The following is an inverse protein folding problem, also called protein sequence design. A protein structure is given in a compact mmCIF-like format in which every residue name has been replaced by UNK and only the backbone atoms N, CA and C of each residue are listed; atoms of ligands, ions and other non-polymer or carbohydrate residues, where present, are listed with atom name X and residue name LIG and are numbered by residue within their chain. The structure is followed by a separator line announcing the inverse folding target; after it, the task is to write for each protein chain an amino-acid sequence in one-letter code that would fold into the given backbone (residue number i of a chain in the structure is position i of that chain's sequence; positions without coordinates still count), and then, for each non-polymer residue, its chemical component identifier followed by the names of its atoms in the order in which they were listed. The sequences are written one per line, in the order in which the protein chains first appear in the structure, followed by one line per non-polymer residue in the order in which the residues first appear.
data_IF_571551966708
#
_entry.id   IF_571551966708
#
_cell.length_a   1.000
_cell.length_b   1.000
_cell.length_c   1.000
_cell.angle_alpha   90.00
_cell.angle_beta   90.00
_cell.angle_gamma   90.00
#
_symmetry.space_group_name_H-M   'P 1'
#
loop_
_entity.id
_entity.type
_entity.pdbx_description
1 polymer ?
#
# COMPACT_ATOMS: atom_id res chain seq x y z
N UNK A 1 -13.70 -7.84 -3.17
CA UNK A 1 -13.61 -7.31 -4.18
C UNK A 1 -14.01 -5.75 -4.12
N UNK A 2 -13.28 -4.97 -4.77
CA UNK A 2 -13.32 -3.24 -4.72
C UNK A 2 -14.60 -2.69 -5.30
N UNK A 3 -15.53 -1.61 -4.89
CA UNK A 3 -16.01 -0.71 -5.08
C UNK A 3 -15.85 0.29 -5.45
N UNK A 4 -15.85 1.46 -6.97
CA UNK A 4 -16.19 2.65 -7.19
C UNK A 4 -17.61 3.25 -7.20
N UNK A 5 -17.84 4.22 -6.19
CA UNK A 5 -19.03 4.77 -6.41
C UNK A 5 -19.00 5.95 -6.86
N UNK A 6 -19.69 6.10 -8.30
CA UNK A 6 -20.07 7.65 -8.26
C UNK A 6 -21.59 8.08 -8.38
N UNK A 7 -21.84 8.77 -7.39
CA UNK A 7 -23.05 9.30 -7.17
C UNK A 7 -23.10 11.21 -7.73
N UNK A 8 -24.15 11.15 -8.57
CA UNK A 8 -24.79 12.75 -9.25
C UNK A 8 -26.00 13.24 -8.41
N UNK A 9 -25.69 14.44 -8.31
CA UNK A 9 -26.95 15.43 -7.73
C UNK A 9 -27.28 16.56 -8.54
N UNK A 10 -28.28 16.83 -8.17
CA UNK A 10 -28.82 18.35 -8.98
C UNK A 10 -28.62 19.26 -8.06
N UNK A 11 -27.75 20.03 -8.08
CA UNK A 11 -27.59 21.54 -7.31
C UNK A 11 -28.13 22.80 -8.08
N UNK A 12 -28.98 23.86 -6.82
CA UNK A 12 -29.74 24.49 -6.87
C UNK A 12 -27.94 25.97 -7.07
N UNK A 13 -27.27 26.33 -6.37
CA UNK A 13 -26.47 27.20 -6.05
C UNK A 13 -24.90 26.32 -6.20
N UNK A 14 -24.21 27.05 -6.71
CA UNK A 14 -22.49 26.97 -6.20
C UNK A 14 -22.34 28.33 -6.54
N UNK A 15 -21.37 27.92 -5.15
CA UNK A 15 -20.86 29.64 -5.29
C UNK A 15 -19.29 29.42 -4.26
N UNK A 16 -18.40 30.11 -4.86
CA UNK A 16 -17.09 30.03 -4.50
C UNK A 16 -17.05 30.68 -3.16
N UNK A 17 -16.47 29.97 -2.53
CA UNK A 17 -16.24 30.31 -0.88
C UNK A 17 -15.07 31.05 -0.82
N UNK A 18 -15.05 32.16 -0.44
CA UNK A 18 -14.05 33.07 -0.31
C UNK A 18 -13.66 33.02 1.46
N UNK A 19 -12.60 32.07 1.33
CA UNK A 19 -12.14 31.05 2.97
C UNK A 19 -11.11 32.38 3.19
N UNK A 20 -11.63 33.09 4.10
CA UNK A 20 -10.16 33.75 5.06
C UNK A 20 -9.27 33.07 5.08
N UNK A 21 -8.26 33.51 5.25
CA UNK A 21 -7.27 32.42 5.87
C UNK A 21 -7.55 31.84 7.30
N UNK A 22 -7.46 30.94 7.06
CA UNK A 22 -7.53 29.47 8.60
C UNK A 22 -6.00 29.85 9.27
N UNK A 23 -6.65 30.63 10.79
CA UNK A 23 -5.20 30.88 11.65
C UNK A 23 -4.15 29.43 11.82
N UNK A 24 -3.13 29.80 11.05
CA UNK A 24 -2.56 28.73 11.77
C UNK A 24 -2.43 28.36 12.97
N UNK A 25 -2.14 26.95 12.85
CA UNK A 25 -2.09 26.04 13.85
C UNK A 25 -0.54 25.77 14.22
N UNK A 26 -0.11 26.39 14.90
CA UNK A 26 1.55 26.00 15.12
C UNK A 26 1.57 25.01 16.11
N UNK A 27 2.80 24.15 15.84
CA UNK A 27 2.45 22.77 16.76
C UNK A 27 3.10 23.44 17.84
N UNK A 28 3.17 23.95 19.39
CA UNK A 28 4.05 24.14 20.21
C UNK A 28 4.92 23.38 20.34
N UNK A 29 6.48 23.54 20.34
CA UNK A 29 7.84 23.32 20.49
C UNK A 29 7.57 22.43 22.63
N UNK A 30 7.57 21.06 22.85
CA UNK A 30 7.53 20.58 23.93
C UNK A 30 8.93 20.44 23.95
N UNK A 31 9.12 21.49 25.30
CA UNK A 31 10.47 22.01 25.78
C UNK A 31 11.68 20.51 26.34
N UNK A 32 12.20 20.87 26.90
CA UNK A 32 13.17 19.23 27.50
C UNK A 32 12.66 18.83 28.36
N UNK A 33 12.66 17.22 28.00
CA UNK A 33 12.11 16.14 28.91
C UNK A 33 13.68 15.69 29.23
N UNK A 34 13.33 15.06 30.19
CA UNK A 34 14.24 14.58 31.54
C UNK A 34 14.53 13.11 31.38
N UNK A 35 15.56 12.58 30.81
CA UNK A 35 16.31 11.42 30.34
C UNK A 35 16.13 10.49 30.94
N UNK A 36 15.32 10.69 32.45
CA UNK A 36 14.84 9.85 33.38
C UNK A 36 13.83 8.63 33.03
N UNK A 37 12.84 9.87 32.18
CA UNK A 37 11.65 9.68 31.86
C UNK A 37 11.54 8.28 30.42
N UNK A 38 12.92 9.12 29.71
CA UNK A 38 12.99 8.12 28.29
C UNK A 38 13.85 6.68 28.15
N UNK A 39 14.74 6.77 29.11
CA UNK A 39 15.65 6.00 29.41
C UNK A 39 14.81 4.42 29.64
N UNK A 40 15.70 3.43 28.08
CA UNK A 40 14.93 1.78 28.28
C UNK A 40 13.46 1.94 27.23
N UNK A 41 12.82 3.19 27.13
CA UNK A 41 11.40 2.96 26.03
C UNK A 41 11.98 3.94 25.25
N UNK A 42 11.52 2.76 24.06
CA UNK A 42 11.41 3.61 22.80
C UNK A 42 10.67 4.88 21.79
N UNK A 43 10.10 5.77 22.22
CA UNK A 43 9.56 6.65 22.61
C UNK A 43 9.49 7.66 21.54
N UNK A 44 8.63 8.27 21.17
CA UNK A 44 8.91 9.58 20.01
C UNK A 44 8.57 10.61 20.86
N UNK A 45 9.45 12.09 21.06
CA UNK A 45 9.25 12.77 21.61
C UNK A 45 8.79 13.78 21.22
N UNK A 46 8.72 14.20 20.40
CA UNK A 46 8.11 15.75 19.55
C UNK A 46 7.99 15.26 17.92
N UNK A 47 6.98 15.93 16.90
CA UNK A 47 7.21 16.03 15.61
C UNK A 47 6.84 17.38 15.14
N UNK A 48 7.58 17.78 14.47
CA UNK A 48 7.82 19.27 13.96
C UNK A 48 6.85 19.38 12.02
N UNK A 49 6.76 20.43 12.08
CA UNK A 49 6.26 20.53 10.52
C UNK A 49 8.02 21.09 9.71
N UNK A 50 7.86 21.39 8.90
CA UNK A 50 9.18 21.86 8.06
C UNK A 50 8.58 23.31 7.90
N UNK A 51 9.05 24.06 7.31
CA UNK A 51 8.64 25.31 6.51
C UNK A 51 7.75 25.36 5.56
N UNK A 52 6.93 25.90 5.57
CA UNK A 52 5.64 26.44 4.91
C UNK A 52 6.33 26.32 3.34
N UNK A 53 5.56 25.71 2.69
CA UNK A 53 5.48 25.60 1.07
C UNK A 53 4.29 26.11 0.38
N UNK A 54 4.97 27.54 -0.25
CA UNK A 54 3.65 28.09 -1.14
C UNK A 54 3.41 27.29 -1.85
N UNK A 55 1.46 27.09 -1.84
CA UNK A 55 0.72 26.36 -3.16
C UNK A 55 0.00 27.26 -3.90
N UNK A 56 -0.69 26.67 -5.09
CA UNK A 56 -1.32 27.73 -5.63
C UNK A 56 -3.13 27.96 -5.02
N UNK A 57 -3.20 28.85 -4.86
CA UNK A 57 -4.83 29.57 -4.19
C UNK A 57 -5.76 28.30 -4.35
N UNK A 58 -6.20 27.34 -2.94
CA UNK A 58 -6.95 26.20 -3.19
C UNK A 58 -8.51 27.22 -3.31
N UNK A 59 -9.38 26.87 -4.43
CA UNK A 59 -10.83 26.72 -4.19
C UNK A 59 -11.52 26.36 -3.68
N UNK A 60 -12.47 26.80 -2.81
CA UNK A 60 -13.55 26.13 -1.83
C UNK A 60 -14.82 26.30 -2.44
N UNK A 61 -16.09 26.08 -2.88
CA UNK A 61 -17.09 25.65 -3.10
C UNK A 61 -18.15 25.14 -2.35
N UNK A 62 -18.95 26.19 -2.11
CA UNK A 62 -20.22 25.69 -1.36
C UNK A 62 -21.45 25.59 -2.22
N UNK A 63 -22.50 24.60 -2.45
CA UNK A 63 -23.39 24.04 -2.79
C UNK A 63 -24.75 23.45 -2.06
N UNK A 64 -26.02 23.72 -2.75
CA UNK A 64 -26.86 23.39 -2.17
C UNK A 64 -27.50 22.01 -2.86
N UNK A 65 -27.99 21.24 -2.36
CA UNK A 65 -28.15 20.05 -3.05
C UNK A 65 -29.95 20.60 -3.55
N UNK A 66 -30.53 20.17 -5.32
CA UNK A 66 -31.89 20.24 -5.09
C UNK A 66 -32.82 19.39 -4.49
N UNK A 67 -32.43 18.89 -3.70
CA UNK A 67 -33.58 17.95 -2.92
C UNK A 67 -33.01 18.02 -2.10
N UNK A 68 -33.94 18.40 -1.08
CA UNK A 68 -33.70 18.49 0.48
C UNK A 68 -33.24 17.41 1.41
N UNK A 69 -33.32 16.28 0.63
CA UNK A 69 -33.27 15.07 1.33
C UNK A 69 -31.32 14.71 0.86
N UNK A 70 -30.52 15.37 -0.09
CA UNK A 70 -29.83 15.30 -1.02
C UNK A 70 -29.48 13.74 -1.03
N UNK A 71 -30.28 13.15 -2.20
CA UNK A 71 -30.57 12.04 -2.85
C UNK A 71 -29.95 12.25 -4.25
N UNK A 72 -29.08 11.13 -4.75
CA UNK A 72 -28.26 11.16 -6.28
C UNK A 72 -29.68 11.04 -6.79
N UNK A 73 -29.37 11.64 -8.13
CA UNK A 73 -30.40 11.31 -9.59
C UNK A 73 -29.81 10.21 -10.08
N UNK A 74 -28.32 9.82 -10.08
CA UNK A 74 -27.58 9.13 -10.62
C UNK A 74 -26.79 7.82 -9.29
N UNK A 75 -26.60 6.84 -9.50
CA UNK A 75 -25.74 6.20 -8.76
C UNK A 75 -24.87 4.78 -9.53
N UNK A 76 -23.48 5.39 -10.18
CA UNK A 76 -22.92 4.30 -11.17
C UNK A 76 -22.26 3.69 -9.83
N UNK A 77 -22.03 1.88 -10.06
CA UNK A 77 -21.63 0.85 -9.16
C UNK A 77 -20.24 0.51 -10.00
N UNK A 78 -19.14 0.94 -9.90
CA UNK A 78 -18.24 0.06 -10.78
C UNK A 78 -17.37 -0.85 -9.75
N UNK A 79 -18.17 -2.36 -10.70
CA UNK A 79 -16.52 -3.43 -9.49
C UNK A 79 -15.32 -3.22 -9.88
N UNK A 80 -14.63 -3.00 -8.92
CA UNK A 80 -13.23 -2.78 -9.56
C UNK A 80 -12.61 -4.35 -8.64
N UNK A 81 -11.68 -4.72 -9.48
CA UNK A 81 -10.87 -5.59 -9.12
C UNK A 81 -9.84 -5.19 -8.46
N UNK A 82 -9.70 -5.89 -7.22
CA UNK A 82 -8.42 -5.53 -5.78
C UNK A 82 -6.75 -5.52 -6.83
N UNK A 83 -6.70 -5.09 -5.95
CA UNK A 83 -4.85 -4.78 -6.73
C UNK A 83 -3.90 -6.08 -6.54
N UNK A 84 -4.52 -7.35 -5.65
CA UNK A 84 -4.30 -8.91 -5.84
C UNK A 84 -5.14 -9.36 -6.75
N UNK A 85 -6.22 -9.27 -7.43
CA UNK A 85 -6.97 -10.08 -8.30
C UNK A 85 -6.29 -9.53 -9.71
N UNK A 86 -6.09 -8.24 -9.86
CA UNK A 86 -5.04 -7.25 -10.75
C UNK A 86 -3.78 -7.93 -11.26
N UNK A 87 -3.01 -8.44 -9.70
CA UNK A 87 -1.71 -8.88 -10.00
C UNK A 87 -1.86 -10.45 -10.42
N UNK A 88 -3.23 -11.28 -9.78
CA UNK A 88 -3.45 -12.31 -10.14
C UNK A 88 -3.72 -12.84 -11.94
N UNK A 89 -4.18 -12.38 -12.30
CA UNK A 89 -4.54 -11.70 -13.86
C UNK A 89 -3.37 -11.64 -14.43
N UNK A 90 -2.44 -11.13 -13.89
CA UNK A 90 -0.73 -10.10 -14.46
C UNK A 90 -1.00 -9.09 -15.36
N UNK A 91 -2.33 -8.46 -14.67
CA UNK A 91 -2.30 -7.05 -15.88
C UNK A 91 -1.39 -6.08 -14.68
N UNK A 92 -0.97 -6.14 -13.42
CA UNK A 92 -0.13 -5.35 -12.91
C UNK A 92 1.28 -6.31 -12.72
N UNK A 93 2.18 -6.21 -12.29
CA UNK A 93 3.51 -6.80 -12.38
C UNK A 93 3.40 -7.81 -11.20
N UNK A 94 3.24 -9.08 -10.71
CA UNK A 94 3.27 -9.73 -9.62
C UNK A 94 4.16 -9.61 -9.09
N UNK A 95 4.79 -9.12 -7.49
CA UNK A 95 5.39 -9.31 -6.18
C UNK A 95 6.24 -10.72 -7.40
N UNK A 96 7.57 -10.20 -7.39
CA UNK A 96 8.75 -11.22 -7.90
C UNK A 96 8.40 -12.49 -7.42
N UNK A 97 8.05 -14.17 -8.05
CA UNK A 97 7.40 -14.85 -7.76
C UNK A 97 8.95 -15.31 -7.22
N UNK A 98 8.72 -15.67 -5.88
CA UNK A 98 9.90 -16.03 -5.29
C UNK A 98 11.22 -17.06 -6.09
N UNK A 99 11.84 -16.55 -6.61
CA UNK A 99 12.83 -16.61 -7.32
C UNK A 99 13.33 -18.34 -6.62
N UNK A 100 13.67 -19.09 -7.09
CA UNK A 100 13.49 -20.65 -7.28
C UNK A 100 14.55 -20.69 -6.39
N UNK A 101 14.93 -21.69 -5.51
CA UNK A 101 16.56 -21.86 -4.86
C UNK A 101 17.21 -22.27 -5.92
N UNK A 102 17.60 -23.07 -6.73
CA UNK A 102 17.97 -23.27 -8.22
C UNK A 102 18.27 -21.74 -8.40
N UNK A 103 17.97 -20.97 -8.43
CA UNK A 103 18.33 -19.12 -9.25
C UNK A 103 18.81 -18.68 -7.95
N UNK A 104 18.80 -18.97 -6.81
CA UNK A 104 19.12 -17.60 -5.79
C UNK A 104 21.24 -18.41 -5.72
N UNK A 105 22.04 -17.29 -5.38
CA UNK A 105 23.40 -17.74 -5.22
C UNK A 105 23.42 -18.36 -3.80
N UNK A 106 23.91 -19.61 -3.87
CA UNK A 106 24.22 -20.17 -2.43
C UNK A 106 24.30 -19.64 -1.30
N UNK A 107 24.87 -18.75 -0.86
CA UNK A 107 25.01 -17.45 -0.32
C UNK A 107 24.15 -17.17 0.36
N UNK A 108 22.86 -16.79 -0.63
CA UNK A 108 21.80 -15.81 -0.16
C UNK A 108 20.08 -16.85 0.44
N UNK A 109 20.94 -17.88 0.56
CA UNK A 109 19.51 -18.88 0.61
C UNK A 109 19.78 -19.64 2.13
N UNK A 110 18.28 -19.37 2.59
CA UNK A 110 17.72 -19.48 3.82
C UNK A 110 18.59 -21.48 4.12
N UNK A 111 18.56 -21.58 5.66
CA UNK A 111 18.56 -23.06 5.84
C UNK A 111 17.76 -23.96 5.43
N UNK A 112 16.67 -23.39 5.61
CA UNK A 112 15.55 -24.62 5.43
C UNK A 112 15.12 -24.60 3.69
N UNK A 113 15.79 -23.94 2.79
CA UNK A 113 15.41 -23.85 1.34
C UNK A 113 17.13 -24.66 0.89
N UNK A 114 17.86 -24.27 1.39
CA UNK A 114 19.10 -25.63 1.31
C UNK A 114 18.69 -27.15 1.54
N UNK A 115 17.61 -27.11 2.80
CA UNK A 115 17.47 -28.71 2.83
C UNK A 115 16.39 -29.24 1.71
N UNK A 116 15.32 -28.49 1.34
CA UNK A 116 14.65 -29.10 0.22
C UNK A 116 15.10 -28.62 -1.21
N UNK A 117 16.10 -28.09 -1.21
CA UNK A 117 17.35 -27.91 -2.33
C UNK A 117 17.69 -29.21 -2.92
N UNK A 118 18.38 -29.63 -1.39
CA UNK A 118 19.39 -31.08 -1.46
C UNK A 118 18.47 -32.20 -1.33
N UNK A 119 17.26 -32.47 -0.72
CA UNK A 119 16.40 -33.19 -1.12
C UNK A 119 16.02 -33.68 -2.60
N UNK A 120 15.83 -32.67 -2.94
CA UNK A 120 15.47 -32.84 -4.82
C UNK A 120 16.27 -33.28 -5.81
N UNK A 121 17.51 -32.97 -5.31
CA UNK A 121 19.04 -32.91 -6.09
C UNK A 121 19.22 -34.76 -5.72
N UNK A 122 19.35 -35.59 -4.45
CA UNK A 122 19.25 -36.45 -4.08
C UNK A 122 17.97 -37.39 -4.68
N UNK A 123 16.79 -37.01 -5.00
CA UNK A 123 15.84 -37.59 -5.55
C UNK A 123 16.00 -37.92 -7.22
N UNK A 124 16.25 -36.60 -7.45
CA UNK A 124 16.69 -36.74 -9.22
C UNK A 124 17.86 -37.53 -9.37
N UNK A 125 18.72 -37.43 -8.62
CA UNK A 125 19.99 -38.82 -8.87
C UNK A 125 19.52 -39.79 -8.40
N UNK A 126 18.67 -40.39 -7.80
CA UNK A 126 17.78 -41.80 -7.25
C UNK A 126 17.60 -42.38 -8.39
N UNK A 127 16.82 -41.40 -9.09
CA UNK A 127 15.76 -41.64 -10.58
C UNK A 127 16.40 -41.57 -11.78
N UNK A 128 17.60 -40.90 -11.55
CA UNK A 128 18.69 -41.22 -12.81
C UNK A 128 19.25 -42.25 -12.61
N UNK A 129 19.75 -42.79 -11.51
CA UNK A 129 20.24 -44.56 -11.12
C UNK A 129 19.70 -45.43 -11.50
N UNK A 130 18.06 -45.26 -11.26
CA UNK A 130 17.27 -46.19 -11.99
C UNK A 130 16.84 -46.52 -13.27
N UNK A 131 17.76 -45.47 -13.99
CA UNK A 131 16.97 -45.29 -15.72
C UNK A 131 18.52 -46.25 -16.41
N UNK A 132 18.81 -47.42 -16.30
CA UNK A 132 19.90 -47.99 -16.79
C UNK A 132 21.12 -48.54 -16.45
N UNK A 133 21.37 -50.00 -16.08
CA UNK A 133 22.33 -50.14 -16.56
C UNK A 133 22.47 -51.61 -17.79
N UNK A 134 23.08 -50.97 -18.98
CA UNK A 134 23.01 -52.13 -19.74
C UNK A 134 24.62 -52.89 -20.00
N UNK A 135 23.87 -54.47 -19.61
CA UNK A 135 25.12 -55.65 -18.98
C UNK A 135 26.28 -55.48 -20.91
N UNK A 136 27.51 -55.99 -20.08
CA UNK A 136 27.84 -56.10 -21.61
C UNK A 136 28.38 -57.24 -21.91
#
# INVERSE_FOLDING_TARGET
MGKIKLEFYYIITLAELQISNRSRVDIPELGAVSEKVIKGKALSHQASLREPESIPKVKFWDFRYLHPMGVPFATFKFKYRSRDVRRALCIIPRSLSPVRPEQKQEQEMTREELEEYVRRHRERETAGLTVKQEFK
#
